data_IF_939163168277
#
_entry.id   IF_939163168277
#
_cell.length_a   1.000
_cell.length_b   1.000
_cell.length_c   1.000
_cell.angle_alpha   90.00
_cell.angle_beta   90.00
_cell.angle_gamma   90.00
#
_symmetry.space_group_name_H-M   'P 1'
#
loop_
_entity.id
_entity.type
_entity.pdbx_description
1 polymer ?
#
# COMPACT_ATOMS: atom_id res chain seq x y z
N UNK A 1 -6.06 8.20 -8.07
CA UNK A 1 -6.50 6.47 -8.05
C UNK A 1 -4.71 5.59 -8.01
N UNK A 2 -3.81 6.45 -7.60
CA UNK A 2 -2.42 6.21 -7.62
C UNK A 2 -2.13 5.78 -5.71
N UNK A 3 -1.63 4.37 -5.95
CA UNK A 3 -1.42 4.02 -4.77
C UNK A 3 0.00 4.85 -4.20
N UNK A 4 0.35 5.39 -2.66
CA UNK A 4 1.18 6.21 -2.49
C UNK A 4 1.22 5.74 -1.23
N UNK A 5 2.89 5.59 -1.18
CA UNK A 5 2.80 5.50 0.55
C UNK A 5 3.74 7.11 1.05
N UNK A 6 4.08 6.98 1.91
CA UNK A 6 4.15 8.02 2.41
C UNK A 6 5.40 8.00 3.77
N UNK A 7 6.45 8.03 4.19
CA UNK A 7 7.14 7.56 5.35
C UNK A 7 6.76 8.97 6.58
N UNK A 8 6.59 8.34 7.47
CA UNK A 8 6.20 9.49 8.57
C UNK A 8 6.77 8.62 10.14
N UNK A 9 8.06 9.19 10.40
CA UNK A 9 8.91 8.43 11.86
C UNK A 9 9.26 6.90 11.02
N UNK A 10 8.72 6.02 12.09
CA UNK A 10 9.63 4.56 11.68
C UNK A 10 8.47 3.98 10.62
N UNK A 11 7.27 4.69 10.34
CA UNK A 11 5.84 4.29 9.78
C UNK A 11 5.67 4.64 8.40
N UNK A 12 5.06 4.02 7.42
CA UNK A 12 4.40 4.09 6.20
C UNK A 12 3.02 3.90 6.28
N UNK A 13 2.51 5.30 5.65
CA UNK A 13 1.24 5.27 5.74
C UNK A 13 0.93 5.19 3.62
N UNK A 14 -0.16 4.43 3.90
CA UNK A 14 -0.39 3.81 2.30
C UNK A 14 -1.43 4.63 2.36
N UNK A 15 -1.55 5.16 0.88
CA UNK A 15 -2.92 6.14 0.45
C UNK A 15 -3.19 5.04 -0.88
N UNK A 16 -4.71 5.65 -1.03
CA UNK A 16 -5.13 4.71 -2.52
C UNK A 16 -6.53 5.48 -2.50
N UNK A 17 -7.08 6.16 -3.97
CA UNK A 17 -8.43 6.89 -3.62
C UNK A 17 -8.71 7.87 -2.49
N UNK A 18 -7.74 8.51 -2.45
CA UNK A 18 -7.73 9.55 -1.41
C UNK A 18 -8.04 9.30 -0.49
N UNK A 19 -7.40 7.93 0.52
CA UNK A 19 -7.61 7.74 1.63
C UNK A 19 -6.77 6.61 2.23
N UNK A 20 -6.23 6.84 3.50
CA UNK A 20 -5.72 5.91 4.14
C UNK A 20 -5.70 4.87 4.39
N UNK A 21 -5.32 3.81 3.64
CA UNK A 21 -5.57 2.31 3.87
C UNK A 21 -5.13 1.04 4.46
N UNK A 22 -3.78 2.01 4.79
CA UNK A 22 -2.99 1.14 6.18
C UNK A 22 -1.73 1.89 6.32
N UNK A 23 -1.63 1.66 7.86
CA UNK A 23 -0.21 2.32 8.48
C UNK A 23 0.53 1.41 9.37
N UNK A 24 1.47 1.12 8.83
CA UNK A 24 2.43 0.33 9.90
C UNK A 24 3.87 0.25 9.61
N UNK A 25 4.90 -0.15 10.48
CA UNK A 25 6.48 -0.57 9.92
C UNK A 25 6.77 -0.82 8.52
N UNK A 26 7.60 -0.82 7.94
CA UNK A 26 7.80 -1.63 6.54
C UNK A 26 7.76 -2.79 6.68
N UNK A 27 8.02 -3.56 8.05
CA UNK A 27 7.62 -4.85 8.16
C UNK A 27 6.50 -5.12 8.07
N UNK A 28 5.62 -5.18 8.70
CA UNK A 28 4.08 -4.73 8.93
C UNK A 28 3.77 -4.51 7.67
N UNK A 29 3.36 -3.43 6.63
CA UNK A 29 3.45 -3.28 5.28
C UNK A 29 3.78 -4.76 4.19
N UNK A 30 4.82 -4.93 4.22
CA UNK A 30 5.21 -6.03 3.45
C UNK A 30 4.43 -7.57 3.86
N UNK A 31 4.43 -7.49 5.22
CA UNK A 31 3.09 -8.76 5.28
C UNK A 31 2.04 -8.32 5.64
N UNK A 32 1.27 -7.37 4.83
CA UNK A 32 0.07 -6.81 5.06
C UNK A 32 -0.65 -8.15 4.38
N UNK A 33 -2.39 -7.92 5.15
CA UNK A 33 -3.40 -8.98 4.13
C UNK A 33 -4.13 -8.40 3.02
N UNK A 34 -3.88 -6.58 3.07
CA UNK A 34 -4.63 -5.72 2.16
C UNK A 34 -4.52 -5.88 0.68
N UNK A 35 -5.30 -6.64 0.32
CA UNK A 35 -4.46 -7.11 -1.05
C UNK A 35 -4.45 -5.29 -2.41
N UNK A 36 -4.76 -4.50 -2.19
CA UNK A 36 -4.58 -3.36 -2.74
C UNK A 36 -2.90 -3.32 -2.01
N UNK A 37 -2.52 -3.24 -0.87
CA UNK A 37 -0.78 -3.26 -0.37
C UNK A 37 -0.06 -4.12 -1.23
N UNK A 38 -0.40 -5.26 -0.85
CA UNK A 38 -0.06 -6.10 -1.75
C UNK A 38 0.46 -6.20 -2.97
N UNK A 39 -0.86 -5.84 -3.97
CA UNK A 39 -0.46 -5.26 -5.21
C UNK A 39 0.48 -4.38 -5.28
N UNK A 40 0.79 -3.53 -4.53
CA UNK A 40 1.56 -2.35 -4.56
C UNK A 40 2.84 -2.75 -4.48
N UNK A 41 3.43 -3.66 -2.99
CA UNK A 41 4.74 -3.61 -2.61
C UNK A 41 4.87 -5.17 -3.51
N UNK A 42 4.67 -5.97 -3.98
CA UNK A 42 4.80 -7.08 -4.58
C UNK A 42 4.94 -6.50 -6.30
N UNK A 43 4.47 -5.48 -6.49
CA UNK A 43 4.67 -5.17 -8.04
C UNK A 43 4.01 -5.60 -8.81
N UNK A 44 3.06 -6.18 -8.64
CA UNK A 44 1.87 -7.44 -8.93
C UNK A 44 0.90 -6.42 -10.06
N UNK A 45 0.98 -6.55 -11.07
CA UNK A 45 0.35 -6.33 -12.57
C UNK A 45 -1.64 -6.16 -12.15
N UNK A 46 -1.59 -8.13 -11.57
CA UNK A 46 -3.04 -8.13 -11.22
C UNK A 46 -3.14 -7.95 -10.23
N UNK A 47 -4.75 -7.71 -9.71
CA UNK A 47 -5.25 -7.28 -8.65
C UNK A 47 -6.43 -6.01 -8.60
N UNK A 48 -6.94 -5.60 -7.35
CA UNK A 48 -7.67 -4.52 -7.13
C UNK A 48 -7.70 -3.26 -7.80
N UNK A 49 -6.43 -3.36 -7.97
CA UNK A 49 -5.98 -1.81 -8.99
C UNK A 49 -6.14 -2.10 -10.22
N UNK A 50 -6.72 -1.37 -10.92
CA UNK A 50 -6.83 -1.56 -12.50
C UNK A 50 -6.12 -1.02 -12.84
N UNK A 51 -5.46 0.43 -12.98
CA UNK A 51 -4.68 1.20 -13.39
C UNK A 51 -3.24 1.34 -13.09
N UNK A 52 -3.00 -0.31 -13.12
CA UNK A 52 -1.38 0.06 -12.63
C UNK A 52 -0.54 -0.03 -13.38
#
# INVERSE_FOLDING_TARGET
>A
DMVSAYKVADKIAMLYDGRIIEVGTPEEIRNTENPVVQQFTHGRAKGPIKNW
#
